data_IF_192332415050
#
_entry.id   IF_192332415050
#
_cell.length_a   1.000
_cell.length_b   1.000
_cell.length_c   1.000
_cell.angle_alpha   90.00
_cell.angle_beta   90.00
_cell.angle_gamma   90.00
#
_symmetry.space_group_name_H-M   'P 1'
#
loop_
_entity.id
_entity.type
_entity.pdbx_description
1 polymer ?
#
# COMPACT_ATOMS: atom_id res chain seq x y z
N UNK A 1 11.90 18.28 15.56
CA UNK A 1 10.11 18.45 15.75
C UNK A 1 9.30 17.44 15.60
N UNK A 2 8.40 16.81 16.36
CA UNK A 2 7.75 15.38 15.84
C UNK A 2 6.63 16.51 16.03
N UNK A 3 5.76 16.75 14.99
CA UNK A 3 4.49 17.23 14.62
C UNK A 3 3.74 15.51 14.90
N UNK A 4 2.83 15.01 16.15
CA UNK A 4 2.07 14.28 15.96
C UNK A 4 1.04 15.20 15.46
N UNK A 5 0.31 14.53 14.42
CA UNK A 5 -1.46 15.21 14.36
C UNK A 5 -1.95 14.21 14.39
N UNK A 6 -2.55 14.69 15.68
CA UNK A 6 -3.53 14.02 16.40
C UNK A 6 -5.34 14.18 15.62
N UNK A 7 -5.20 13.39 14.91
CA UNK A 7 -6.60 13.03 14.32
C UNK A 7 -6.93 11.55 14.70
N UNK A 8 -7.11 11.48 15.87
CA UNK A 8 -7.97 10.30 16.41
C UNK A 8 -7.54 9.05 15.86
N UNK A 9 -6.36 8.90 16.74
CA UNK A 9 -5.49 7.22 16.53
C UNK A 9 -5.84 6.53 17.20
N UNK A 10 -7.25 5.46 16.60
CA UNK A 10 -7.93 4.51 17.03
C UNK A 10 -6.49 3.45 16.80
N UNK A 11 -6.40 2.37 17.72
CA UNK A 11 -5.48 1.07 18.00
C UNK A 11 -5.80 0.74 16.51
N UNK A 12 -4.73 0.28 15.54
CA UNK A 12 -4.97 -0.36 14.03
C UNK A 12 -3.81 -0.43 13.38
N UNK A 13 -3.96 -1.28 12.77
CA UNK A 13 -2.73 -2.30 11.73
C UNK A 13 -2.28 -0.92 10.81
N UNK A 14 -0.99 -0.50 10.78
CA UNK A 14 -0.42 0.50 9.54
C UNK A 14 0.65 -0.36 8.80
N UNK A 15 0.98 0.32 7.44
CA UNK A 15 2.02 -0.69 6.63
C UNK A 15 3.11 0.50 7.19
N UNK A 16 4.37 0.03 7.49
CA UNK A 16 5.40 0.55 7.40
C UNK A 16 6.81 0.68 6.70
N UNK A 17 6.72 1.95 5.22
CA UNK A 17 7.68 1.50 4.44
C UNK A 17 9.43 2.04 5.20
N UNK A 18 10.25 1.29 5.12
CA UNK A 18 11.44 1.31 5.64
C UNK A 18 12.65 2.12 4.33
N UNK A 19 12.71 3.15 4.15
CA UNK A 19 13.54 3.49 3.28
C UNK A 19 15.05 2.94 3.51
N UNK A 20 15.81 2.79 1.93
CA UNK A 20 17.52 2.33 2.67
C UNK A 20 17.70 4.13 2.97
N UNK A 21 19.55 3.48 3.54
CA UNK A 21 19.73 4.63 4.38
C UNK A 21 20.28 6.02 3.60
N UNK A 22 20.74 5.84 2.13
CA UNK A 22 20.87 6.68 0.85
C UNK A 22 19.73 6.92 0.11
N UNK A 23 18.14 6.37 0.60
CA UNK A 23 17.11 7.61 0.11
C UNK A 23 16.89 8.57 0.13
N UNK A 24 17.14 9.19 0.94
CA UNK A 24 17.01 10.45 1.33
C UNK A 24 17.45 11.30 0.27
N UNK A 25 19.00 10.98 0.11
CA UNK A 25 19.63 11.68 -1.16
C UNK A 25 19.72 11.18 -2.65
N UNK A 26 18.65 10.46 -2.90
CA UNK A 26 17.58 10.40 -4.44
C UNK A 26 16.67 11.14 -4.56
N UNK A 27 17.04 12.07 -6.01
CA UNK A 27 15.50 12.28 -6.19
C UNK A 27 13.85 11.96 -6.40
N UNK A 28 14.16 10.86 -6.27
CA UNK A 28 13.00 9.74 -6.33
C UNK A 28 12.00 9.86 -4.87
N UNK A 29 12.77 9.88 -3.49
CA UNK A 29 12.36 9.84 -2.33
C UNK A 29 11.90 11.34 -2.07
N UNK A 30 12.65 12.38 -2.39
CA UNK A 30 12.17 13.55 -2.54
C UNK A 30 10.62 13.97 -2.89
N UNK A 31 10.53 13.68 -4.43
CA UNK A 31 9.35 13.25 -5.09
C UNK A 31 8.20 12.76 -4.60
N UNK A 32 8.23 11.98 -4.11
CA UNK A 32 7.60 10.82 -2.85
C UNK A 32 7.32 11.71 -1.97
N UNK A 33 7.85 12.36 -1.24
CA UNK A 33 7.67 13.13 0.04
C UNK A 33 6.61 14.90 -0.80
N UNK A 34 7.52 15.14 -1.82
CA UNK A 34 6.51 16.45 -1.76
C UNK A 34 5.39 16.11 -2.20
N UNK A 35 5.48 14.84 -3.09
CA UNK A 35 3.97 14.95 -3.72
C UNK A 35 2.84 14.33 -2.65
N UNK A 36 3.26 13.72 -1.09
CA UNK A 36 2.46 13.59 -0.15
C UNK A 36 2.00 15.08 0.53
N UNK A 37 2.68 15.84 1.07
CA UNK A 37 2.94 17.03 1.30
C UNK A 37 2.29 18.21 0.29
N UNK A 38 2.05 18.23 -1.09
CA UNK A 38 1.62 18.97 -2.12
C UNK A 38 -0.04 18.34 -1.62
N UNK A 39 0.10 17.09 -1.91
CA UNK A 39 -1.61 16.42 -1.75
C UNK A 39 -2.18 17.03 -0.55
N UNK A 40 -1.38 16.64 0.40
CA UNK A 40 -2.01 16.78 1.96
C UNK A 40 -2.78 17.97 2.62
N UNK A 41 -1.58 18.90 1.65
CA UNK A 41 -2.02 20.67 1.90
C UNK A 41 -3.37 21.32 1.14
N UNK A 42 -3.72 20.28 0.34
CA UNK A 42 -4.67 20.88 -0.79
C UNK A 42 -6.19 20.51 0.10
N UNK A 43 -6.88 21.69 0.33
CA UNK A 43 -9.03 21.13 0.66
C UNK A 43 -9.22 21.22 -0.37
N UNK A 44 -9.51 19.85 -0.97
CA UNK A 44 -10.17 19.52 -2.23
C UNK A 44 -11.40 18.82 -1.63
N UNK A 45 -12.14 19.21 -2.63
CA UNK A 45 -13.84 18.35 -2.47
C UNK A 45 -13.96 17.32 -3.87
N UNK A 46 -12.77 17.36 -4.58
CA UNK A 46 -12.89 16.46 -5.14
C UNK A 46 -13.00 14.74 -4.76
N UNK A 47 -14.00 14.09 -5.46
CA UNK A 47 -14.42 12.62 -4.88
C UNK A 47 -12.62 11.55 -5.22
N UNK A 48 -12.40 11.86 -6.55
CA UNK A 48 -10.91 10.94 -6.84
C UNK A 48 -10.24 11.43 -5.59
N UNK A 49 -9.72 11.95 -4.80
CA UNK A 49 -8.82 11.77 -4.06
C UNK A 49 -9.07 10.87 -2.93
N UNK A 50 -10.07 9.93 -2.59
CA UNK A 50 -10.42 9.42 -1.95
C UNK A 50 -9.38 8.09 -2.65
N UNK A 51 -9.15 7.67 -3.65
CA UNK A 51 -8.36 6.98 -4.27
C UNK A 51 -6.58 7.30 -4.77
N UNK A 52 -6.10 8.01 -4.12
CA UNK A 52 -4.77 8.20 -3.51
C UNK A 52 -4.58 7.87 -2.39
N UNK A 53 -3.83 6.86 -2.29
CA UNK A 53 -3.08 6.34 -0.86
C UNK A 53 -2.31 7.43 -0.34
N UNK A 54 -3.17 7.91 1.20
CA UNK A 54 -2.32 8.61 1.77
C UNK A 54 -1.55 8.23 2.28
N UNK A 55 -0.66 9.22 3.56
CA UNK A 55 0.27 9.16 4.39
C UNK A 55 0.15 9.40 5.82
N UNK A 56 -0.19 8.99 6.75
CA UNK A 56 -0.33 9.26 8.13
C UNK A 56 0.61 9.63 8.75
N UNK A 57 1.95 9.11 8.33
CA UNK A 57 3.40 10.29 9.20
C UNK A 57 4.47 9.50 8.23
N UNK A 58 5.77 10.08 9.34
CA UNK A 58 7.03 9.97 8.86
C UNK A 58 7.82 9.89 10.32
N UNK A 59 9.02 9.15 10.08
CA UNK A 59 9.90 8.84 11.40
C UNK A 59 11.22 8.18 10.83
N UNK A 60 12.51 8.55 12.03
CA UNK A 60 13.49 7.84 11.58
C UNK A 60 13.62 6.61 12.53
N UNK A 61 14.31 5.94 11.53
CA UNK A 61 14.87 4.68 12.35
C UNK A 61 16.42 4.48 12.75
N UNK A 62 16.88 4.57 14.03
CA UNK A 62 18.36 4.44 13.63
C UNK A 62 18.33 2.58 13.27
N UNK A 63 19.32 2.05 12.77
CA UNK A 63 19.78 1.27 12.19
C UNK A 63 20.95 1.02 12.20
N UNK A 64 21.74 -0.16 12.60
CA UNK A 64 23.22 -0.55 12.06
C UNK A 64 24.10 0.23 11.07
N UNK A 65 23.38 0.24 9.67
CA UNK A 65 24.40 1.02 9.10
C UNK A 65 23.82 2.35 8.79
N UNK A 66 22.94 3.07 9.75
CA UNK A 66 22.92 4.65 9.36
C UNK A 66 21.01 4.59 10.41
N UNK A 67 20.89 5.98 9.88
CA UNK A 67 19.58 6.83 9.77
C UNK A 67 18.73 6.15 8.65
N UNK A 68 17.52 5.58 8.93
CA UNK A 68 16.19 5.22 7.86
C UNK A 68 15.39 6.00 7.76
N UNK A 69 14.88 6.76 6.87
CA UNK A 69 13.53 7.30 6.45
C UNK A 69 12.43 6.84 6.52
N UNK A 70 11.40 6.25 7.37
CA UNK A 70 10.21 5.82 7.50
C UNK A 70 8.93 6.24 7.01
N UNK A 71 8.42 5.78 5.95
CA UNK A 71 7.04 6.11 5.61
C UNK A 71 5.52 5.18 6.57
N UNK A 72 4.73 5.78 6.89
CA UNK A 72 3.80 5.22 7.58
C UNK A 72 2.61 5.44 6.73
N UNK A 73 1.64 4.16 6.27
CA UNK A 73 1.00 4.05 5.17
C UNK A 73 -0.54 3.41 5.79
N UNK A 74 -1.73 3.70 5.05
CA UNK A 74 -2.53 2.97 5.29
C UNK A 74 -2.14 1.58 5.26
N UNK A 75 -2.64 0.77 5.57
CA UNK A 75 -2.34 -1.11 4.90
C UNK A 75 -3.45 -1.19 3.98
N UNK A 76 -2.37 -1.71 2.82
CA UNK A 76 -3.29 -2.17 1.74
C UNK A 76 -3.43 -4.04 1.32
N UNK A 77 -4.24 -4.12 0.90
CA UNK A 77 -3.98 -5.33 0.33
C UNK A 77 -3.01 -5.86 -0.81
N UNK A 78 -3.75 -6.74 -1.75
CA UNK A 78 -2.73 -6.64 -2.87
C UNK A 78 -3.18 -5.94 -4.25
N UNK A 79 -1.90 -6.06 -4.86
CA UNK A 79 -1.99 -4.77 -6.54
C UNK A 79 -3.03 -5.65 -7.37
N UNK A 80 -3.35 -5.21 -8.19
CA UNK A 80 -4.11 -5.73 -9.24
C UNK A 80 -3.49 -6.59 -10.31
N UNK A 81 -1.95 -6.33 -10.44
CA UNK A 81 -1.75 -7.65 -10.73
C UNK A 81 -1.23 -9.16 -9.84
N UNK A 82 -1.18 -8.95 -9.20
CA UNK A 82 -1.44 -10.07 -7.59
C UNK A 82 -2.89 -10.52 -7.88
N UNK A 83 -3.67 -9.99 -7.95
CA UNK A 83 -5.15 -10.51 -7.93
C UNK A 83 -5.26 -10.97 -9.45
N UNK A 84 -5.03 -10.73 -10.91
CA UNK A 84 -4.68 -11.17 -12.07
C UNK A 84 -4.17 -12.69 -12.18
N UNK A 85 -2.97 -13.13 -11.20
CA UNK A 85 -2.29 -13.91 -10.92
C UNK A 85 -3.32 -15.36 -10.24
N UNK A 86 -5.04 -14.34 -9.51
CA UNK A 86 -5.75 -15.99 -9.30
C UNK A 86 -6.56 -16.02 -10.19
N UNK A 87 -6.21 -15.80 -11.70
CA UNK A 87 -7.33 -16.10 -12.74
C UNK A 87 -6.04 -16.73 -13.35
N UNK A 88 -6.52 -18.52 -13.74
CA UNK A 88 -5.47 -19.05 -14.70
C UNK A 88 -5.31 -18.44 -16.10
N UNK A 89 -5.97 -17.36 -16.43
CA UNK A 89 -5.51 -16.46 -17.72
C UNK A 89 -4.62 -15.08 -17.32
N UNK A 90 -4.59 -15.13 -16.69
CA UNK A 90 -3.73 -13.43 -15.96
C UNK A 90 -4.50 -12.40 -16.05
N UNK A 91 -5.74 -12.55 -15.74
CA UNK A 91 -6.66 -11.30 -16.34
C UNK A 91 -8.08 -11.29 -15.26
N UNK A 92 -7.95 -9.86 -15.45
CA UNK A 92 -9.40 -9.41 -14.52
C UNK A 92 -10.60 -10.11 -15.11
N UNK A 93 -11.90 -10.28 -14.44
CA UNK A 93 -13.25 -10.55 -15.39
C UNK A 93 -13.87 -8.91 -15.46
N UNK A 94 -14.56 -9.12 -16.94
CA UNK A 94 -15.37 -7.91 -17.25
C UNK A 94 -15.58 -7.15 -15.92
N UNK A 95 -16.74 -7.26 -14.82
CA UNK A 95 -16.91 -7.06 -13.76
C UNK A 95 -16.15 -5.84 -13.36
N UNK A 96 -14.78 -6.98 -12.31
CA UNK A 96 -13.64 -6.08 -12.23
C UNK A 96 -12.92 -5.43 -12.44
N UNK A 97 -13.01 -5.27 -13.82
CA UNK A 97 -11.97 -4.56 -14.85
C UNK A 97 -13.31 -2.90 -15.01
N UNK A 98 -13.98 -3.52 -15.08
CA UNK A 98 -15.20 -2.01 -15.02
C UNK A 98 -14.89 -0.65 -13.97
N UNK A 99 -14.98 -2.07 -12.61
CA UNK A 99 -14.91 -0.92 -11.67
C UNK A 99 -13.36 -0.40 -11.56
N UNK A 100 -12.10 -1.54 -11.53
CA UNK A 100 -10.95 -0.85 -11.27
C UNK A 100 -10.45 0.34 -12.65
N UNK A 101 -11.03 0.42 -13.18
CA UNK A 101 -10.66 1.34 -14.41
C UNK A 101 -11.84 2.47 -14.20
N UNK A 102 -13.35 2.30 -13.44
CA UNK A 102 -13.59 3.89 -12.70
C UNK A 102 -13.16 4.43 -12.12
N UNK A 103 -12.69 3.26 -11.16
CA UNK A 103 -11.83 4.16 -9.36
C UNK A 103 -10.54 5.21 -10.00
N UNK A 104 -9.82 4.11 -10.90
CA UNK A 104 -8.45 5.30 -11.26
C UNK A 104 -9.07 6.16 -12.12
N UNK A 105 -10.14 6.21 -13.36
CA UNK A 105 -10.18 7.25 -13.42
C UNK A 105 -10.53 8.71 -12.92
N UNK A 106 -11.68 8.36 -11.75
CA UNK A 106 -11.81 9.64 -10.80
C UNK A 106 -10.50 9.73 -10.03
N UNK A 107 -9.43 8.79 -9.82
CA UNK A 107 -7.53 9.15 -9.16
C UNK A 107 -7.45 9.92 -10.13
N UNK A 108 -6.99 10.00 -11.06
CA UNK A 108 -6.54 10.60 -12.39
C UNK A 108 -7.13 11.52 -12.89
N UNK A 109 -8.37 11.81 -12.44
CA UNK A 109 -9.34 13.34 -12.55
C UNK A 109 -8.65 14.50 -11.39
N UNK A 110 -8.82 13.90 -10.46
CA UNK A 110 -8.51 14.44 -9.44
C UNK A 110 -6.44 14.63 -9.33
N UNK A 111 -5.77 14.02 -9.63
CA UNK A 111 -4.29 14.12 -9.91
C UNK A 111 -4.10 15.35 -11.17
N UNK A 112 -5.05 15.23 -11.96
CA UNK A 112 -4.98 15.93 -13.48
C UNK A 112 -5.30 17.48 -12.92
N UNK A 113 -6.66 17.22 -12.86
CA UNK A 113 -7.53 18.24 -12.53
C UNK A 113 -6.85 19.60 -11.12
N UNK A 114 -6.79 19.17 -10.07
CA UNK A 114 -6.79 19.93 -9.11
C UNK A 114 -5.00 20.14 -8.37
N UNK A 115 -4.82 18.62 -8.49
CA UNK A 115 -3.21 18.06 -7.58
C UNK A 115 -1.78 18.47 -8.99
N UNK A 116 -2.60 18.85 -10.15
CA UNK A 116 -1.74 18.98 -11.37
C UNK A 116 -0.15 17.68 -11.17
N UNK A 117 -0.76 16.85 -11.01
CA UNK A 117 0.79 15.50 -10.95
C UNK A 117 0.49 14.83 -11.93
N UNK A 118 1.35 14.75 -12.80
CA UNK A 118 1.31 13.34 -13.72
C UNK A 118 2.09 11.91 -12.55
N UNK A 119 1.29 11.01 -12.98
CA UNK A 119 1.81 9.56 -12.27
C UNK A 119 3.13 8.92 -13.01
N UNK A 120 2.72 9.08 -14.50
CA UNK A 120 4.04 8.31 -15.18
C UNK A 120 4.15 6.89 -15.10
N UNK A 121 3.59 6.33 -14.29
CA UNK A 121 3.93 4.89 -14.34
C UNK A 121 2.65 4.14 -13.92
N UNK A 122 1.52 4.24 -14.59
CA UNK A 122 0.73 3.65 -13.72
C UNK A 122 0.44 2.57 -14.54
N UNK A 123 0.46 0.82 -13.81
CA UNK A 123 0.23 -0.21 -14.55
C UNK A 123 -0.25 -0.89 -13.29
N UNK A 124 -0.91 -2.25 -13.33
CA UNK A 124 -1.55 -3.67 -12.13
C UNK A 124 -0.51 -3.43 -11.25
N UNK A 125 0.58 -3.58 -10.68
CA UNK A 125 1.70 -3.16 -10.05
C UNK A 125 1.23 -2.34 -8.92
N UNK A 126 1.25 -0.83 -9.76
CA UNK A 126 0.90 0.39 -8.85
C UNK A 126 -0.35 0.49 -8.28
N UNK A 127 -1.40 -0.27 -8.59
CA UNK A 127 -2.96 -0.27 -8.26
C UNK A 127 -3.19 -1.16 -7.21
N UNK A 128 -3.41 -0.80 -6.05
CA UNK A 128 -3.60 -1.32 -5.12
C UNK A 128 -4.59 -1.21 -4.64
N UNK A 129 -5.28 -2.46 -4.07
CA UNK A 129 -6.98 -2.86 -3.89
C UNK A 129 -7.05 -2.56 -1.68
N UNK A 130 -8.13 -1.52 -1.29
CA UNK A 130 -7.81 -1.20 0.21
C UNK A 130 -8.16 -2.48 1.04
N UNK A 131 -8.20 -2.48 2.46
CA UNK A 131 -8.44 -3.31 3.41
C UNK A 131 -9.77 -2.77 3.71
N UNK A 132 -10.96 -3.73 3.36
CA UNK A 132 -12.46 -3.47 3.79
C UNK A 132 -12.61 -3.95 5.10
N UNK A 133 -12.31 -5.10 5.41
CA UNK A 133 -12.43 -6.26 6.49
C UNK A 133 -11.30 -5.86 7.05
N UNK A 134 -11.20 -5.41 8.29
CA UNK A 134 -9.80 -5.00 9.16
C UNK A 134 -9.31 -6.63 10.03
N UNK A 135 -10.12 -7.79 10.04
CA UNK A 135 -9.95 -9.32 10.16
C UNK A 135 -9.17 -9.92 9.47
N UNK A 136 -8.50 -9.51 8.40
CA UNK A 136 -7.57 -10.40 7.31
C UNK A 136 -6.37 -9.66 8.09
N UNK A 137 -5.81 -8.48 8.35
CA UNK A 137 -4.87 -8.00 8.88
C UNK A 137 -4.74 -8.59 10.75
N UNK A 138 -5.92 -8.51 11.11
CA UNK A 138 -5.84 -9.98 12.80
C UNK A 138 -5.11 -11.03 12.46
N UNK A 139 -5.39 -11.75 11.13
CA UNK A 139 -5.67 -13.11 10.52
C UNK A 139 -4.21 -13.32 10.34
N UNK A 140 -3.46 -11.87 9.51
CA UNK A 140 -2.11 -11.84 8.79
C UNK A 140 -1.21 -12.31 10.49
N UNK A 141 -1.46 -11.32 11.18
CA UNK A 141 -0.96 -10.86 12.14
C UNK A 141 -0.68 -12.29 13.27
N UNK A 142 -1.78 -12.81 13.52
CA UNK A 142 -2.14 -14.32 13.77
C UNK A 142 -1.17 -15.22 13.03
N UNK A 143 -1.13 -15.63 12.22
CA UNK A 143 -0.71 -16.37 11.01
C UNK A 143 0.76 -16.69 11.02
N UNK A 144 1.19 -14.99 11.38
CA UNK A 144 2.65 -14.88 11.54
C UNK A 144 3.21 -15.25 12.72
N UNK A 145 3.00 -15.15 13.70
CA UNK A 145 2.96 -15.55 15.25
C UNK A 145 3.04 -17.08 15.33
N UNK A 146 1.75 -17.88 14.59
CA UNK A 146 1.50 -19.12 15.12
C UNK A 146 2.55 -19.95 14.10
N UNK A 147 2.97 -19.47 12.61
CA UNK A 147 3.84 -20.38 11.92
C UNK A 147 5.22 -19.01 11.27
N UNK A 148 5.79 -18.34 11.71
CA UNK A 148 6.70 -17.42 11.67
C UNK A 148 7.16 -17.51 10.19
N UNK A 149 7.81 -16.46 9.00
CA UNK A 149 8.31 -16.65 8.09
C UNK A 149 9.36 -17.17 8.05
N UNK A 150 9.75 -17.74 6.94
CA UNK A 150 11.01 -18.45 7.12
C UNK A 150 11.89 -17.08 6.59
N UNK A 151 13.08 -17.40 7.13
CA UNK A 151 14.51 -16.45 7.73
C UNK A 151 15.80 -16.83 6.54
N UNK A 152 16.32 -16.11 6.68
CA UNK A 152 18.06 -16.31 6.42
C UNK A 152 18.78 -15.59 7.44
N UNK A 153 19.54 -15.68 7.95
CA UNK A 153 20.45 -14.64 9.10
C UNK A 153 21.62 -14.18 7.43
N UNK A 154 22.42 -13.31 7.77
CA UNK A 154 23.23 -13.06 6.42
C UNK A 154 24.92 -12.94 7.34
N UNK A 155 24.62 -11.97 8.13
CA UNK A 155 25.43 -11.46 9.45
C UNK A 155 24.61 -10.82 10.50
N UNK A 156 25.78 -11.08 11.53
CA UNK A 156 25.27 -10.08 12.38
C UNK A 156 24.39 -9.06 12.34
N UNK A 157 24.04 -8.06 11.43
CA UNK A 157 23.49 -6.99 11.52
C UNK A 157 22.18 -7.67 10.65
N UNK A 158 22.01 -8.19 9.35
CA UNK A 158 21.35 -8.33 8.77
C UNK A 158 20.35 -9.80 8.65
N UNK A 159 19.08 -9.68 8.83
CA UNK A 159 17.87 -10.83 8.69
C UNK A 159 17.36 -10.49 7.53
N UNK A 160 17.15 -11.74 6.29
CA UNK A 160 16.09 -11.58 5.65
C UNK A 160 15.01 -12.36 5.37
N UNK A 161 13.47 -11.83 5.62
CA UNK A 161 12.03 -12.83 5.94
C UNK A 161 11.57 -13.00 4.49
N UNK A 162 11.49 -14.42 4.21
CA UNK A 162 10.56 -14.33 3.17
C UNK A 162 9.20 -14.09 3.38
N UNK A 163 8.76 -12.93 1.92
CA UNK A 163 7.22 -12.32 2.12
C UNK A 163 6.42 -13.11 2.23
N UNK A 164 5.02 -13.07 3.36
CA UNK A 164 3.86 -13.74 3.31
C UNK A 164 2.62 -12.66 2.67
N UNK A 165 1.78 -13.64 2.03
CA UNK A 165 0.82 -12.92 1.65
C UNK A 165 -0.19 -13.48 1.65
N UNK A 166 -1.52 -12.27 2.28
CA UNK A 166 -2.30 -12.46 2.96
C UNK A 166 -3.67 -13.47 1.66
N UNK A 167 -4.54 -14.23 1.99
CA UNK A 167 -4.76 -15.41 0.73
C UNK A 167 -6.28 -14.43 0.63
N UNK A 168 -6.77 -14.65 -0.86
CA UNK A 168 -7.68 -14.18 -1.08
C UNK A 168 -9.09 -14.72 -0.34
N UNK A 169 -8.61 -15.86 0.32
CA UNK A 169 -10.04 -16.98 0.92
C UNK A 169 -10.21 -16.02 2.14
N UNK A 170 -9.62 -15.31 2.54
CA UNK A 170 -10.18 -14.03 3.70
C UNK A 170 -11.04 -13.19 3.10
N UNK A 171 -12.27 -13.73 3.33
CA UNK A 171 -13.29 -12.96 2.54
C UNK A 171 -14.07 -13.03 0.98
N UNK A 172 -13.37 -13.83 0.27
CA UNK A 172 -14.34 -14.23 -0.89
C UNK A 172 -14.96 -15.31 -0.30
N UNK A 173 -16.23 -14.79 -0.46
CA UNK A 173 -17.20 -16.39 -0.57
C UNK A 173 -17.57 -15.93 -1.89
N UNK A 174 -17.17 -16.79 -3.16
CA UNK A 174 -17.36 -16.85 -4.27
C UNK A 174 -18.66 -17.82 -3.98
N UNK A 175 -19.90 -17.34 -4.51
CA UNK A 175 -21.30 -18.08 -4.93
C UNK A 175 -20.79 -19.21 -5.53
N UNK A 176 -21.32 -21.05 -5.61
CA UNK A 176 -21.22 -21.53 -6.57
C UNK A 176 -20.49 -21.94 -7.48
N UNK A 177 -19.56 -21.96 -8.09
CA UNK A 177 -18.96 -22.18 -9.24
C UNK A 177 -20.11 -22.83 -10.03
N UNK A 178 -20.58 -22.52 -10.52
CA UNK A 178 -21.67 -23.24 -11.77
C UNK A 178 -20.57 -23.97 -12.90
N UNK A 179 -20.57 -25.77 -12.86
CA UNK A 179 -19.40 -26.12 -13.58
C UNK A 179 -20.22 -26.47 -15.08
N UNK A 180 -19.16 -25.89 -16.04
CA UNK A 180 -19.12 -26.21 -17.44
C UNK A 180 -20.41 -25.54 -18.24
#
# INVERSE_FOLDING_TARGET
MHRERDAGFVAGFVAVKICTRDAEKTPQLNRELDFYEHVSSMQSQHRGQAYIRGLYGEFELDGPTGKHLCFVHPPMHMTIRQLQYYNPAHRLDVPLLKCTLANLLKALSFLHDEAKVVHTDINPGNIMLTVDDDTILENFEKAEAENPSPFKVIDDTRTIYSSRFASPSYGWSLGPTSPL
#
